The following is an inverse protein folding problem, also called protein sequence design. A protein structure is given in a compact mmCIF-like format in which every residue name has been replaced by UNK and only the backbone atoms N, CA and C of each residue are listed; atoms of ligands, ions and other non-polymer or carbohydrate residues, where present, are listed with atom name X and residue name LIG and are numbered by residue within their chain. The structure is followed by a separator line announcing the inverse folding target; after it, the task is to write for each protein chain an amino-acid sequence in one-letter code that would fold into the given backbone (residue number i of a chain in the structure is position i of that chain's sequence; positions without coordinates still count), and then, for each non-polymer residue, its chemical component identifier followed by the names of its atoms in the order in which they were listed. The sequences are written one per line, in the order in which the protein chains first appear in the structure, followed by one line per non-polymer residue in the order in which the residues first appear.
data_IF_304016402219
#
_entry.id   IF_304016402219
#
_cell.length_a   1.000
_cell.length_b   1.000
_cell.length_c   1.000
_cell.angle_alpha   90.00
_cell.angle_beta   90.00
_cell.angle_gamma   90.00
#
_symmetry.space_group_name_H-M   'P 1'
#
loop_
_entity.id
_entity.type
_entity.pdbx_description
1 polymer ?
#
# COMPACT_ATOMS: atom_id res chain seq x y z
N UNK A 1 -10.03 23.64 16.72
CA UNK A 1 -10.59 23.52 14.99
C UNK A 1 -11.26 22.68 15.36
N UNK A 2 -12.52 21.85 14.93
CA UNK A 2 -12.70 20.54 14.17
C UNK A 2 -12.59 20.69 12.99
N UNK A 3 -11.80 19.41 12.82
CA UNK A 3 -11.35 19.03 11.56
C UNK A 3 -12.79 18.39 10.94
N UNK A 4 -13.27 18.76 9.81
CA UNK A 4 -14.37 18.05 9.12
C UNK A 4 -13.95 17.46 8.16
N UNK A 5 -13.62 16.01 8.85
CA UNK A 5 -13.39 14.50 7.80
C UNK A 5 -14.28 14.24 7.14
N UNK A 6 -14.56 14.06 5.88
CA UNK A 6 -15.96 13.24 5.05
C UNK A 6 -15.80 11.79 5.95
N UNK A 7 -16.70 11.18 6.00
CA UNK A 7 -17.29 9.91 6.93
C UNK A 7 -16.64 8.61 5.83
N UNK A 8 -16.25 7.56 6.64
CA UNK A 8 -15.87 6.49 5.58
C UNK A 8 -17.25 6.11 4.45
N UNK A 9 -16.94 5.40 3.88
CA UNK A 9 -17.96 4.47 2.73
C UNK A 9 -18.43 2.91 3.04
N UNK A 10 -17.46 2.34 3.78
CA UNK A 10 -17.41 1.14 4.19
C UNK A 10 -17.54 0.89 5.74
N UNK A 11 -17.81 0.15 6.48
CA UNK A 11 -17.52 -0.30 7.97
C UNK A 11 -16.08 -0.05 8.12
N UNK A 12 -15.63 0.07 9.32
CA UNK A 12 -14.39 -0.27 9.76
C UNK A 12 -13.58 -1.57 9.87
N UNK A 13 -14.46 -2.06 10.72
CA UNK A 13 -13.89 -3.38 11.00
C UNK A 13 -14.13 -4.86 9.64
N UNK A 14 -14.84 -4.22 8.80
CA UNK A 14 -15.12 -4.97 7.63
C UNK A 14 -13.78 -4.91 6.80
N UNK A 15 -13.38 -3.71 7.33
CA UNK A 15 -11.84 -3.10 6.10
C UNK A 15 -11.03 -3.71 6.48
N UNK A 16 -10.62 -4.11 8.50
CA UNK A 16 -9.75 -3.81 8.97
C UNK A 16 -8.83 -5.09 8.61
N UNK A 17 -9.06 -5.98 8.29
CA UNK A 17 -8.19 -7.41 7.40
C UNK A 17 -7.43 -6.44 6.56
N UNK A 18 -7.91 -5.95 5.29
CA UNK A 18 -7.00 -5.28 3.95
C UNK A 18 -6.22 -4.44 4.72
N UNK A 19 -6.66 -3.20 5.87
CA UNK A 19 -5.27 -2.70 6.04
C UNK A 19 -4.05 -3.38 6.81
N UNK A 20 -4.21 -4.21 7.41
CA UNK A 20 -4.25 -5.46 8.25
C UNK A 20 -2.41 -6.53 7.33
N UNK A 21 -3.17 -6.36 6.19
CA UNK A 21 -2.04 -6.72 5.01
C UNK A 21 -1.01 -5.76 4.97
N UNK A 22 -1.57 -4.88 4.48
CA UNK A 22 -0.29 -3.75 4.28
C UNK A 22 0.93 -3.49 5.37
N UNK A 23 0.10 -3.12 7.10
CA UNK A 23 0.65 -3.01 7.48
C UNK A 23 1.41 -4.44 8.32
N UNK A 24 1.16 -5.22 8.32
CA UNK A 24 1.67 -6.55 8.78
C UNK A 24 2.99 -6.75 7.65
N UNK A 25 3.55 -5.88 6.77
CA UNK A 25 4.59 -5.70 6.08
C UNK A 25 5.36 -4.42 5.94
N UNK A 26 5.29 -3.42 7.34
CA UNK A 26 5.62 -2.40 7.92
C UNK A 26 4.97 -1.03 7.17
N UNK A 27 4.13 -1.07 6.94
CA UNK A 27 3.15 0.39 6.41
C UNK A 27 2.91 1.39 7.11
N UNK A 28 2.86 2.00 7.28
CA UNK A 28 2.07 3.34 8.25
C UNK A 28 1.18 3.79 7.12
N UNK A 29 -0.21 4.08 8.08
CA UNK A 29 -1.24 4.44 7.72
C UNK A 29 -1.54 5.84 7.72
N UNK A 30 -2.17 6.53 6.80
CA UNK A 30 -2.10 7.74 6.50
C UNK A 30 -3.40 8.54 6.39
N UNK A 31 -3.83 8.53 7.61
CA UNK A 31 -5.74 8.60 7.54
C UNK A 31 -6.39 10.20 7.67
N UNK A 32 -4.90 11.65 7.69
CA UNK A 32 -5.84 12.05 7.22
C UNK A 32 -4.94 13.05 6.44
N UNK A 33 -5.33 14.69 6.03
CA UNK A 33 -4.48 14.92 5.00
C UNK A 33 -3.38 15.72 5.73
N UNK A 34 -3.13 16.23 6.66
CA UNK A 34 -2.08 16.75 7.47
C UNK A 34 -1.54 15.24 7.15
N UNK A 35 -1.60 14.00 7.55
CA UNK A 35 -0.31 13.22 7.79
C UNK A 35 0.32 13.26 6.32
N UNK A 36 -0.38 12.90 5.55
CA UNK A 36 0.00 13.02 4.22
C UNK A 36 0.74 14.14 3.80
N UNK A 37 0.31 15.57 4.40
CA UNK A 37 1.63 16.66 3.81
C UNK A 37 2.82 16.51 4.41
N UNK A 38 2.50 16.18 5.83
CA UNK A 38 3.65 15.84 6.83
C UNK A 38 4.68 14.44 6.40
N UNK A 39 3.90 13.90 5.54
CA UNK A 39 5.18 12.79 4.93
C UNK A 39 5.63 12.75 4.04
N UNK A 40 4.68 13.49 3.16
CA UNK A 40 5.14 13.54 1.56
C UNK A 40 5.94 14.63 0.91
N UNK A 41 5.33 15.88 1.73
CA UNK A 41 5.91 16.94 1.26
C UNK A 41 7.41 17.38 1.84
N UNK A 42 7.79 16.45 2.90
CA UNK A 42 9.39 16.87 3.63
C UNK A 42 10.59 16.93 2.50
N UNK A 43 11.16 17.16 2.98
CA UNK A 43 12.36 17.60 1.99
C UNK A 43 13.84 17.06 2.97
N UNK A 44 13.54 15.56 3.52
CA UNK A 44 14.79 15.21 3.44
C UNK A 44 15.29 14.26 2.88
N UNK A 45 15.11 14.13 1.32
CA UNK A 45 15.94 13.25 0.75
C UNK A 45 16.11 11.85 0.43
N UNK A 46 14.77 11.37 1.27
CA UNK A 46 14.24 10.27 1.65
C UNK A 46 12.99 9.31 0.27
N UNK A 47 12.69 8.31 -0.18
CA UNK A 47 12.13 8.04 -0.91
C UNK A 47 10.51 7.57 0.19
N UNK A 48 9.78 7.68 -0.54
CA UNK A 48 8.73 7.29 0.09
C UNK A 48 7.52 6.40 -1.01
N UNK A 49 6.97 5.22 -0.62
CA UNK A 49 6.29 4.71 -1.07
C UNK A 49 4.99 5.02 -0.38
N UNK A 50 4.25 5.52 -1.58
CA UNK A 50 2.38 5.50 -1.20
C UNK A 50 1.82 4.52 -1.69
N UNK A 51 1.05 3.39 -0.90
CA UNK A 51 -0.30 2.82 -1.68
C UNK A 51 -1.23 3.18 -1.49
N UNK A 52 -2.19 3.64 -2.60
CA UNK A 52 -3.51 3.75 -2.72
C UNK A 52 -4.62 2.31 -2.76
N UNK A 53 -4.63 1.90 -1.63
CA UNK A 53 -4.89 0.93 -1.03
C UNK A 53 -6.80 0.78 -1.44
N UNK A 54 -7.24 -0.43 -1.55
CA UNK A 54 -9.22 -0.30 -2.29
C UNK A 54 -9.45 -1.80 -1.61
N UNK A 55 -10.87 -1.47 -1.37
CA UNK A 55 -11.96 -2.50 -0.94
C UNK A 55 -12.35 -3.77 -2.60
N UNK A 56 -11.42 -3.12 -3.77
CA UNK A 56 -11.65 -3.93 -4.57
C UNK A 56 -10.55 -5.37 -5.25
N UNK A 57 -11.11 -5.90 -5.84
CA UNK A 57 -10.53 -7.70 -5.90
C UNK A 57 -8.91 -7.18 -6.39
N UNK A 58 -9.30 -6.06 -7.23
CA UNK A 58 -7.39 -6.17 -8.00
C UNK A 58 -6.70 -5.81 -6.95
N UNK A 59 -7.33 -5.17 -5.76
CA UNK A 59 -5.95 -4.73 -4.73
C UNK A 59 -5.75 -5.59 -3.80
N UNK A 60 -6.80 -6.78 -3.55
CA UNK A 60 -6.81 -8.29 -2.66
C UNK A 60 -5.79 -9.17 -3.81
N UNK A 61 -6.22 -9.28 -4.77
CA UNK A 61 -5.14 -10.21 -5.81
C UNK A 61 -4.26 -9.71 -6.47
N UNK A 62 -3.89 -8.96 -6.16
CA UNK A 62 -2.77 -7.93 -7.16
C UNK A 62 -1.56 -7.14 -6.55
N UNK A 63 -2.51 -5.88 -6.18
CA UNK A 63 -1.66 -4.42 -5.66
C UNK A 63 -0.98 -5.30 -4.22
N UNK A 64 -2.20 -5.37 -3.12
CA UNK A 64 -1.16 -5.75 -1.91
C UNK A 64 -0.42 -6.88 -1.95
N UNK A 65 -0.81 -8.06 -2.55
CA UNK A 65 1.07 -9.03 -2.56
C UNK A 65 1.58 -8.49 -3.41
N UNK A 66 1.30 -8.16 -4.06
CA UNK A 66 2.58 -7.72 -5.67
C UNK A 66 3.27 -6.53 -4.59
N UNK A 67 2.88 -5.83 -3.88
CA UNK A 67 3.53 -4.75 -2.91
C UNK A 67 4.16 -5.51 -1.92
N UNK A 68 3.54 -6.22 -1.30
CA UNK A 68 4.27 -7.40 -0.37
C UNK A 68 5.60 -8.05 -0.75
N UNK A 69 5.46 -8.36 -1.73
CA UNK A 69 6.64 -9.31 -2.61
C UNK A 69 7.83 -8.08 -2.70
N UNK A 70 7.69 -7.50 -3.66
CA UNK A 70 8.11 -6.34 -3.88
C UNK A 70 9.21 -5.88 -2.57
N UNK A 71 8.35 -5.49 -1.49
CA UNK A 71 9.47 -4.72 -0.33
C UNK A 71 10.09 -6.21 0.45
N UNK A 72 10.54 -7.25 -0.26
CA UNK A 72 11.37 -8.62 0.13
C UNK A 72 12.59 -8.07 -0.69
N UNK A 73 12.05 -7.13 -1.41
CA UNK A 73 13.88 -7.17 -2.55
C UNK A 73 14.87 -6.08 -1.23
N UNK A 74 16.43 -5.97 -2.30
CA UNK A 74 17.40 -5.74 -1.38
C UNK A 74 17.19 -4.62 -0.98
N UNK A 75 16.82 -3.74 -2.30
CA UNK A 75 16.44 -1.86 -2.30
C UNK A 75 15.77 -1.67 -2.03
N UNK A 76 14.61 -1.20 -1.50
CA UNK A 76 13.42 -0.52 -0.96
C UNK A 76 13.49 0.64 -0.72
N UNK A 77 12.02 1.43 -0.41
CA UNK A 77 11.65 3.26 -0.02
C UNK A 77 12.05 3.04 1.48
N UNK A 78 12.72 4.17 1.89
CA UNK A 78 13.00 4.58 2.94
C UNK A 78 11.80 4.46 4.09
N UNK A 79 10.20 5.22 3.82
CA UNK A 79 9.50 5.31 4.15
C UNK A 79 7.88 4.31 3.49
N UNK A 80 7.25 3.67 3.95
CA UNK A 80 6.21 2.75 3.55
C UNK A 80 4.73 3.46 3.63
N UNK A 81 4.14 3.89 3.31
CA UNK A 81 3.12 4.33 3.41
C UNK A 81 1.62 3.79 2.57
N UNK A 82 0.77 4.35 3.35
CA UNK A 82 -0.84 3.64 2.46
C UNK A 82 -2.09 4.93 2.87
N UNK A 83 -2.66 5.03 1.72
CA UNK A 83 -4.04 5.92 1.99
C UNK A 83 -5.37 5.00 1.40
N UNK A 84 -6.59 4.82 2.04
CA UNK A 84 -7.42 3.68 2.09
C UNK A 84 -8.43 4.14 1.20
N UNK A 85 -8.82 4.35 -0.29
CA UNK A 85 -9.39 4.61 -0.84
C UNK A 85 -11.27 4.27 -0.47
N UNK A 86 -12.22 5.44 -0.79
CA UNK A 86 -13.34 4.98 -0.17
C UNK A 86 -13.19 4.63 1.56
N UNK A 87 -12.16 4.80 2.06
CA UNK A 87 -12.32 4.98 3.98
C UNK A 87 -11.93 5.98 4.16
N UNK A 88 -10.36 6.28 4.18
CA UNK A 88 -9.32 7.88 4.81
C UNK A 88 -9.77 8.69 3.41
N UNK A 89 -10.97 9.38 3.22
CA UNK A 89 -11.37 10.15 1.43
C UNK A 89 -10.74 11.12 1.78
N UNK A 90 -10.07 11.78 2.74
CA UNK A 90 -9.28 13.24 3.02
C UNK A 90 -7.70 13.06 2.58
N UNK A 91 -7.35 11.77 3.05
CA UNK A 91 -5.66 11.48 3.24
C UNK A 91 -5.54 11.06 1.12
N UNK A 92 -6.60 10.23 0.49
CA UNK A 92 -6.44 10.21 -0.37
C UNK A 92 -6.81 11.11 -1.52
N UNK A 93 -7.63 11.71 -1.31
CA UNK A 93 -7.58 12.86 -2.12
C UNK A 93 -6.30 13.78 -1.99
N UNK A 94 -5.81 14.41 -1.14
CA UNK A 94 -4.34 15.02 -0.57
C UNK A 94 -3.46 13.94 -1.23
N UNK A 95 -3.12 12.70 -1.56
CA UNK A 95 -2.62 12.06 -1.91
C UNK A 95 -2.54 12.06 -3.79
N UNK A 96 -3.67 12.36 -4.43
CA UNK A 96 -4.44 12.35 -5.39
C UNK A 96 -4.02 13.78 -6.07
N UNK A 97 -3.50 14.89 -4.96
CA UNK A 97 -3.59 15.99 -5.50
C UNK A 97 -1.90 16.43 -5.83
N UNK A 98 -1.32 15.22 -5.30
CA UNK A 98 0.38 15.24 -5.13
C UNK A 98 0.26 14.91 -6.63
N UNK A 99 0.10 13.66 -7.27
CA UNK A 99 0.04 13.20 -8.15
C UNK A 99 -0.04 14.01 -9.45
N UNK A 100 -0.03 14.91 -9.18
CA UNK A 100 0.00 16.01 -10.90
C UNK A 100 0.23 15.23 -12.06
N UNK A 101 -0.98 15.37 -12.87
CA UNK A 101 -0.39 14.92 -14.52
C UNK A 101 -1.20 13.31 -14.46
N UNK A 102 -0.91 12.73 -13.29
CA UNK A 102 -1.55 11.19 -13.20
C UNK A 102 -3.28 11.58 -12.99
N UNK A 103 -4.03 10.57 -13.82
CA UNK A 103 -5.27 9.90 -13.61
C UNK A 103 -5.61 9.74 -12.50
N UNK A 104 -6.14 9.80 -11.43
CA UNK A 104 -6.52 9.07 -10.05
C UNK A 104 -7.01 7.58 -10.36
N UNK A 105 -6.47 6.86 -9.67
CA UNK A 105 -6.90 5.50 -10.14
C UNK A 105 -6.89 4.60 -8.91
N UNK A 106 -7.65 3.55 -8.11
CA UNK A 106 -7.09 2.58 -7.32
C UNK A 106 -7.61 1.08 -7.69
N UNK A 107 -6.90 0.23 -6.97
CA UNK A 107 -5.51 0.24 -6.60
C UNK A 107 -4.45 0.76 -7.20
N UNK A 108 -3.39 1.68 -7.04
CA UNK A 108 -2.62 2.47 -7.76
C UNK A 108 -0.79 2.45 -6.51
N UNK A 109 -0.05 2.76 -6.92
CA UNK A 109 1.00 2.91 -6.16
C UNK A 109 1.91 4.50 -6.93
N UNK A 110 3.05 4.58 -5.77
CA UNK A 110 3.75 5.56 -6.23
C UNK A 110 4.87 5.84 -5.59
N UNK A 111 5.59 6.05 -5.75
CA UNK A 111 7.10 6.66 -5.36
C UNK A 111 7.35 8.14 -5.24
N UNK A 112 7.54 9.08 -4.26
CA UNK A 112 7.55 10.29 -3.73
C UNK A 112 8.93 10.43 -3.23
N UNK A 113 9.78 11.64 -3.80
CA UNK A 113 11.01 11.79 -3.17
C UNK A 113 10.76 13.37 -3.16
N UNK A 114 11.31 14.28 -2.03
CA UNK A 114 10.94 16.21 -1.76
C UNK A 114 9.86 16.49 -2.49
N UNK A 115 8.65 15.78 -2.08
CA UNK A 115 7.23 16.79 -2.67
C UNK A 115 7.09 16.24 -3.93
N UNK A 116 7.67 15.33 -5.04
CA UNK A 116 7.90 15.10 -6.41
C UNK A 116 7.91 13.74 -6.29
N UNK A 117 6.51 13.10 -7.47
CA UNK A 117 6.93 11.85 -7.90
C UNK A 117 7.72 11.88 -9.06
N UNK A 118 8.30 10.03 -8.53
CA UNK A 118 9.37 9.79 -9.35
C UNK A 118 9.07 8.94 -10.14
N UNK A 119 8.06 7.97 -9.50
CA UNK A 119 7.66 6.99 -10.05
C UNK A 119 5.85 6.47 -9.93
N UNK A 120 5.09 6.48 -10.67
CA UNK A 120 3.23 5.73 -11.11
C UNK A 120 3.43 4.89 -11.33
N UNK A 121 2.27 3.77 -10.57
CA UNK A 121 1.57 2.79 -10.83
C UNK A 121 0.16 2.54 -10.65
N UNK A 122 -0.51 3.27 -12.06
CA UNK A 122 -1.84 2.97 -12.21
C UNK A 122 -2.92 2.15 -12.45
N UNK A 123 -3.97 1.73 -12.00
CA UNK A 123 -4.67 1.04 -11.47
C UNK A 123 -4.59 -0.41 -12.94
N UNK A 124 -4.62 0.52 -14.26
CA UNK A 124 -4.62 -0.53 -15.29
C UNK A 124 -3.59 -1.13 -15.73
N UNK A 125 -1.82 -0.63 -15.28
CA UNK A 125 -1.02 -1.88 -14.94
C UNK A 125 -1.34 -2.77 -13.60
N UNK A 126 -1.89 -2.61 -12.81
CA UNK A 126 -2.11 -3.69 -11.84
C UNK A 126 -3.32 -5.10 -12.11
N UNK A 127 -4.42 -4.52 -12.93
CA UNK A 127 -5.43 -5.00 -13.19
C UNK A 127 -4.75 -5.88 -14.33
N UNK A 128 -5.70 -7.18 -13.96
CA UNK A 128 -5.31 -8.22 -14.71
C UNK A 128 -3.45 -8.68 -14.67
N UNK A 129 -3.22 -8.22 -13.72
CA UNK A 129 -1.60 -8.40 -13.60
C UNK A 129 -1.08 -9.33 -12.61
N UNK A 130 -0.23 -10.62 -12.44
CA UNK A 130 0.07 -11.33 -11.33
C UNK A 130 1.05 -10.08 -9.98
N UNK A 131 0.74 -10.78 -9.02
CA UNK A 131 1.16 -10.20 -7.96
C UNK A 131 2.79 -10.21 -8.55
N UNK A 132 3.47 -11.31 -8.96
CA UNK A 132 4.92 -11.12 -9.57
C UNK A 132 5.09 -10.33 -10.38
N UNK A 133 4.32 -9.86 -11.64
CA UNK A 133 4.57 -9.28 -12.44
C UNK A 133 4.30 -7.69 -11.85
N UNK A 134 3.15 -7.38 -10.96
CA UNK A 134 3.95 -6.29 -10.60
C UNK A 134 4.83 -5.73 -9.47
N UNK A 135 5.06 -7.16 -8.50
CA UNK A 135 6.33 -7.03 -7.60
C UNK A 135 7.74 -6.54 -8.71
N UNK A 136 7.67 -7.21 -9.73
CA UNK A 136 8.90 -6.96 -10.68
C UNK A 136 8.78 -5.26 -11.48
N UNK A 137 7.68 -4.97 -11.52
CA UNK A 137 7.69 -3.29 -12.18
C UNK A 137 8.12 -2.23 -10.53
N UNK A 138 7.71 -2.77 -9.38
CA UNK A 138 7.85 -1.86 -8.25
C UNK A 138 9.02 -1.84 -8.20
N UNK A 139 9.95 -3.16 -8.29
CA UNK A 139 11.26 -3.33 -7.46
C UNK A 139 12.46 -2.80 -8.50
N UNK A 140 11.90 -2.80 -10.18
CA UNK A 140 12.89 -2.25 -11.01
C UNK A 140 12.25 -0.56 -10.81
N UNK A 141 11.58 -0.08 -10.01
CA UNK A 141 11.70 1.49 -9.77
C UNK A 141 12.36 1.66 -8.40
N UNK A 142 12.16 0.66 -7.68
CA UNK A 142 12.67 0.93 -6.17
C UNK A 142 14.50 1.00 -6.44
N UNK A 143 15.00 -0.14 -7.40
CA UNK A 143 16.76 -0.02 -8.19
C UNK A 143 16.84 1.29 -8.63
N UNK A 144 15.54 2.00 -9.30
CA UNK A 144 16.30 3.47 -9.98
C UNK A 144 16.28 4.26 -9.16
N UNK A 145 15.68 4.50 -8.31
CA UNK A 145 14.92 5.43 -7.24
C UNK A 145 15.59 5.29 -5.31
N UNK A 146 15.57 4.04 -4.99
CA UNK A 146 15.71 3.92 -3.54
C UNK A 146 17.19 3.83 -3.35
N UNK A 147 17.52 3.40 -1.59
CA UNK A 147 18.95 3.33 -1.54
C UNK A 147 19.25 2.54 -0.01
N UNK A 148 17.31 2.26 0.30
CA UNK A 148 17.32 1.84 1.56
C UNK A 148 17.77 0.26 1.28
N UNK A 149 18.30 -0.65 2.20
CA UNK A 149 18.36 -2.10 2.19
C UNK A 149 17.27 -2.62 3.15
N UNK A 150 16.59 -3.61 2.14
CA UNK A 150 15.19 -4.66 2.41
C UNK A 150 15.87 -5.86 2.90
N UNK A 151 14.96 -6.66 3.23
CA UNK A 151 13.70 -6.33 3.56
C UNK A 151 12.91 -5.46 4.50
N UNK A 152 11.68 -5.09 4.00
CA UNK A 152 10.82 -4.44 5.28
C UNK A 152 10.56 -5.31 6.65
N UNK A 153 10.43 -6.68 6.59
CA UNK A 153 9.98 -7.46 7.30
C UNK A 153 10.84 -8.59 7.21
N UNK A 154 11.00 -9.61 8.28
CA UNK A 154 11.54 -11.21 8.10
C UNK A 154 10.86 -11.79 7.18
N UNK A 155 11.50 -12.65 6.46
CA UNK A 155 10.57 -13.78 5.95
C UNK A 155 9.62 -14.37 6.33
N UNK A 156 9.53 -14.96 7.73
CA UNK A 156 9.15 -15.41 8.79
C UNK A 156 7.56 -14.86 8.64
N UNK A 157 7.57 -13.09 8.76
CA UNK A 157 6.70 -12.42 9.17
C UNK A 157 6.14 -12.37 7.55
N UNK A 158 6.86 -12.29 6.34
CA UNK A 158 6.18 -12.03 5.30
C UNK A 158 5.04 -13.42 4.72
N UNK A 159 6.03 -14.21 4.94
CA UNK A 159 4.68 -16.03 4.65
C UNK A 159 4.22 -15.75 5.51
N UNK A 160 4.52 -15.35 6.91
CA UNK A 160 2.91 -15.28 7.85
C UNK A 160 1.67 -14.84 7.23
N UNK A 161 1.97 -13.50 6.82
CA UNK A 161 0.65 -12.82 6.24
C UNK A 161 0.08 -13.61 4.54
N UNK A 162 1.00 -14.46 4.05
CA UNK A 162 0.59 -15.02 2.69
C UNK A 162 -0.03 -16.17 3.44
N UNK A 163 0.02 -16.84 4.52
CA UNK A 163 -0.52 -17.85 5.11
C UNK A 163 -1.94 -17.79 5.49
N UNK A 164 -1.94 -16.29 6.05
CA UNK A 164 -3.27 -15.69 6.40
C UNK A 164 -4.60 -15.83 5.74
N UNK A 165 -4.00 -14.82 3.91
CA UNK A 165 -4.50 -15.35 2.91
C UNK A 165 -4.92 -16.30 2.54
N UNK A 166 -4.54 -17.84 2.78
CA UNK A 166 -4.57 -18.77 1.73
C UNK A 166 -5.43 -19.59 2.63
N UNK A 167 -5.20 -19.36 3.99
CA UNK A 167 -6.39 -20.30 4.88
C UNK A 167 -7.82 -19.87 5.66
N UNK A 168 -8.16 -18.90 4.08
CA UNK A 168 -9.96 -18.32 4.19
C UNK A 168 -10.72 -19.41 5.06
N UNK A 169 -10.55 -20.33 5.35
CA UNK A 169 -11.54 -21.40 6.24
C UNK A 169 -10.72 -22.07 7.25
N UNK A 170 -10.75 -21.72 8.36
CA UNK A 170 -10.95 -22.62 9.54
C UNK A 170 -12.27 -23.23 9.16
N UNK A 171 -12.10 -24.42 8.69
CA UNK A 171 -13.18 -25.77 8.61
C UNK A 171 -12.96 -26.15 9.72
N UNK A 172 -13.58 -25.81 11.39
CA UNK A 172 -13.30 -27.06 12.15
C UNK A 172 -13.11 -28.64 11.48
N UNK A 173 -12.77 -29.38 11.52
CA UNK A 173 -12.19 -30.13 11.90
C UNK A 173 -13.11 -30.81 13.05
N UNK A 174 -14.21 -31.43 12.93
CA UNK A 174 -14.61 -31.74 14.54
C UNK A 174 -13.92 -33.12 14.47
N UNK A 175 -12.99 -33.13 15.75
CA UNK A 175 -12.25 -33.99 16.28
C UNK A 175 -13.29 -34.58 16.85
N UNK A 176 -14.13 -35.62 16.44
CA UNK A 176 -14.59 -36.79 17.51
C UNK A 176 -15.15 -36.26 18.77
N UNK A 177 -17.00 -36.11 18.64
CA UNK A 177 -16.94 -37.49 19.80
C UNK A 177 -18.64 -37.88 18.42
#
# INVERSE_FOLDING_TARGET
MFTITRPPMYDETAVQPMRDELTAVGFEELRSKEAVENTLQVNDDKTVLVVINSVCGCAAGGARPGVSAALQHLVIPDKLTTVFAGQDRDAVDKVRELLVGETPSSPSAAIFKNGKVLFFLPRFEIEGYSPEQIAKKLTSAFDEFCNRQGPSVSKEQYEAVQYAKTCGSKIPLNQNN
#
